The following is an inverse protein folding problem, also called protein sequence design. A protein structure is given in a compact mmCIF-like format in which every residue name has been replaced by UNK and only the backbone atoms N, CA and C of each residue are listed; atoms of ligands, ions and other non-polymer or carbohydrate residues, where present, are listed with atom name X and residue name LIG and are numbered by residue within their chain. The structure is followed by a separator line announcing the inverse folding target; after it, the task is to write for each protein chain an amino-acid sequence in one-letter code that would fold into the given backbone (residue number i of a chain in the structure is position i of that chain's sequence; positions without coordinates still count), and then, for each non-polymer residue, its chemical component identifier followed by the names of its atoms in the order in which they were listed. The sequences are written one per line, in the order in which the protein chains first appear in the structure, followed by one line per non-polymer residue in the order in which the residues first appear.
data_IF_661724113312
#
_entry.id   IF_661724113312
#
_cell.length_a   1.000
_cell.length_b   1.000
_cell.length_c   1.000
_cell.angle_alpha   90.00
_cell.angle_beta   90.00
_cell.angle_gamma   90.00
#
_symmetry.space_group_name_H-M   'P 1'
#
loop_
_entity.id
_entity.type
_entity.pdbx_description
1 polymer ?
#
# COMPACT_ATOMS: atom_id res chain seq x y z
N UNK A 1 -8.36 5.02 -8.48
CA UNK A 1 -9.92 4.29 -9.35
C UNK A 1 -9.26 2.99 -10.29
N UNK A 2 -9.55 2.11 -10.22
CA UNK A 2 -9.45 0.94 -10.83
C UNK A 2 -9.40 0.73 -12.75
N UNK A 3 -8.28 0.54 -13.15
CA UNK A 3 -8.07 0.73 -14.41
C UNK A 3 -8.55 -0.77 -14.86
N UNK A 4 -9.01 -1.86 -13.88
CA UNK A 4 -8.97 -3.30 -14.97
C UNK A 4 -10.68 -3.42 -15.11
N UNK A 5 -11.23 -3.36 -16.36
CA UNK A 5 -12.73 -3.54 -17.21
C UNK A 5 -13.00 -4.58 -16.44
N UNK A 6 -14.77 -4.23 -15.54
CA UNK A 6 -15.77 -4.99 -15.02
C UNK A 6 -16.46 -5.96 -16.07
N UNK A 7 -15.75 -6.88 -16.45
CA UNK A 7 -16.48 -7.95 -17.81
C UNK A 7 -17.24 -9.31 -17.03
N UNK A 8 -17.26 -9.00 -15.71
CA UNK A 8 -17.83 -10.30 -14.97
C UNK A 8 -16.51 -11.75 -14.73
N UNK A 9 -15.50 -11.26 -15.37
CA UNK A 9 -14.31 -12.20 -14.99
C UNK A 9 -13.28 -11.83 -14.53
N UNK A 10 -13.55 -11.66 -13.21
CA UNK A 10 -12.12 -11.26 -12.61
C UNK A 10 -10.89 -12.12 -12.24
N UNK A 11 -11.49 -13.63 -11.81
CA UNK A 11 -10.84 -14.86 -11.85
C UNK A 11 -10.18 -14.77 -12.82
N UNK A 12 -10.58 -15.01 -14.16
CA UNK A 12 -9.63 -14.93 -15.08
C UNK A 12 -8.69 -14.22 -15.38
N UNK A 13 -9.50 -12.75 -15.23
CA UNK A 13 -7.89 -11.52 -15.90
C UNK A 13 -6.63 -12.02 -14.72
N UNK A 14 -7.15 -12.30 -13.45
CA UNK A 14 -6.08 -12.34 -12.35
C UNK A 14 -5.35 -13.71 -12.71
N UNK A 15 -6.01 -14.70 -13.59
CA UNK A 15 -5.35 -15.92 -13.26
C UNK A 15 -4.24 -16.02 -14.48
N UNK A 16 -4.97 -14.91 -15.70
CA UNK A 16 -3.82 -14.94 -16.56
C UNK A 16 -2.95 -14.09 -16.83
N UNK A 17 -2.98 -12.67 -15.69
CA UNK A 17 -2.14 -12.28 -14.67
C UNK A 17 -1.27 -12.76 -14.00
N UNK A 18 -2.03 -13.82 -13.77
CA UNK A 18 -0.48 -14.70 -12.53
C UNK A 18 0.31 -16.04 -13.95
N UNK A 19 -0.60 -16.44 -14.96
CA UNK A 19 0.47 -17.40 -15.36
C UNK A 19 1.28 -16.58 -16.57
N UNK A 20 1.11 -15.31 -17.07
CA UNK A 20 2.02 -14.09 -17.83
C UNK A 20 3.07 -13.80 -16.70
N UNK A 21 3.21 -13.65 -15.42
CA UNK A 21 4.29 -13.29 -14.38
C UNK A 21 4.86 -14.90 -13.82
N UNK A 22 4.30 -16.10 -14.34
CA UNK A 22 4.61 -17.44 -13.96
C UNK A 22 4.81 -17.17 -12.55
N UNK A 23 3.54 -16.91 -12.56
CA UNK A 23 3.24 -17.19 -10.55
C UNK A 23 2.45 -18.14 -10.50
N UNK A 24 3.38 -19.17 -9.60
CA UNK A 24 2.40 -20.30 -9.11
C UNK A 24 1.81 -20.34 -8.38
N UNK A 25 1.34 -19.34 -7.07
CA UNK A 25 0.38 -19.45 -6.38
C UNK A 25 -0.87 -19.10 -6.38
N UNK A 26 -1.85 -19.33 -6.92
CA UNK A 26 -3.18 -19.38 -6.57
C UNK A 26 -4.09 -18.27 -5.89
N UNK A 27 -4.46 -17.29 -5.86
CA UNK A 27 -5.51 -16.63 -5.07
C UNK A 27 -6.63 -17.24 -4.61
N UNK A 28 -6.38 -17.08 -3.02
CA UNK A 28 -7.68 -17.40 -2.53
C UNK A 28 -9.23 -16.90 -2.50
N UNK A 29 -8.96 -15.55 -3.26
CA UNK A 29 -10.42 -14.88 -3.08
C UNK A 29 -9.88 -13.09 -4.21
N UNK A 30 -10.89 -13.27 -4.95
CA UNK A 30 -10.62 -12.56 -5.84
C UNK A 30 -12.27 -11.63 -5.83
N UNK A 31 -12.47 -10.42 -5.48
CA UNK A 31 -13.37 -9.50 -5.30
C UNK A 31 -13.15 -8.04 -5.44
N UNK A 32 -14.52 -7.69 -6.21
CA UNK A 32 -14.48 -5.98 -6.45
C UNK A 32 -14.82 -5.49 -4.58
N UNK A 33 -14.41 -4.00 -4.82
CA UNK A 33 -14.50 -3.33 -3.08
C UNK A 33 -15.61 -2.39 -3.76
N UNK A 34 -16.36 -2.18 -2.95
CA UNK A 34 -17.55 -0.97 -3.07
C UNK A 34 -18.75 -1.19 -3.55
N UNK A 35 -19.66 -0.21 -3.58
CA UNK A 35 -21.57 -0.42 -4.22
C UNK A 35 -21.29 0.32 -5.54
N UNK A 36 -21.74 -0.88 -6.71
CA UNK A 36 -21.29 -0.61 -7.92
C UNK A 36 -22.62 1.07 -8.15
N UNK A 37 -21.96 2.00 -8.25
CA UNK A 37 -22.59 3.17 -8.50
C UNK A 37 -23.24 2.76 -10.01
N UNK A 38 -24.10 4.01 -10.55
CA UNK A 38 -24.92 4.32 -11.85
C UNK A 38 -24.47 4.78 -12.91
N UNK A 39 -22.72 4.68 -12.39
CA UNK A 39 -21.50 5.83 -13.21
C UNK A 39 -20.84 4.40 -14.17
N UNK A 40 -21.08 4.09 -14.95
CA UNK A 40 -19.96 2.84 -15.80
C UNK A 40 -18.96 3.32 -15.64
N UNK A 41 -18.00 4.64 -15.59
CA UNK A 41 -17.05 5.18 -15.55
C UNK A 41 -16.15 4.82 -14.50
N UNK A 42 -17.36 4.36 -13.39
CA UNK A 42 -16.75 3.97 -12.09
C UNK A 42 -16.54 2.65 -11.89
N UNK A 43 -14.87 2.21 -11.70
CA UNK A 43 -14.52 0.99 -11.96
C UNK A 43 -14.31 0.79 -10.14
N UNK A 44 -14.91 0.02 -9.65
CA UNK A 44 -14.61 -1.07 -8.72
C UNK A 44 -13.37 -1.71 -8.33
N UNK A 45 -12.70 -0.91 -6.90
CA UNK A 45 -11.30 -1.54 -6.45
C UNK A 45 -11.24 -2.90 -6.61
N UNK A 46 -10.53 -3.83 -7.52
CA UNK A 46 -10.39 -5.16 -7.53
C UNK A 46 -9.08 -5.70 -6.04
N UNK A 47 -9.97 -6.32 -5.45
CA UNK A 47 -9.09 -7.11 -3.91
C UNK A 47 -8.76 -8.59 -4.71
N UNK A 48 -7.23 -8.90 -4.81
CA UNK A 48 -6.98 -9.87 -4.37
C UNK A 48 -6.42 -10.49 -3.25
N UNK A 49 -6.70 -11.62 -2.70
CA UNK A 49 -6.46 -12.02 -1.50
C UNK A 49 -5.29 -13.57 -1.93
N UNK A 50 -4.25 -13.76 -0.85
CA UNK A 50 -3.97 -15.01 -1.45
C UNK A 50 -4.05 -15.50 0.16
N UNK A 51 -3.14 -17.04 0.28
CA UNK A 51 -2.99 -17.43 1.70
C UNK A 51 -1.97 -17.36 2.12
N UNK A 52 -1.10 -16.04 1.75
CA UNK A 52 0.29 -15.66 2.78
C UNK A 52 0.48 -14.58 2.26
N UNK A 53 1.22 -13.47 3.21
CA UNK A 53 1.39 -12.17 3.31
C UNK A 53 2.89 -12.18 2.28
N UNK A 54 3.78 -13.66 2.10
CA UNK A 54 4.92 -13.94 1.25
C UNK A 54 4.75 -13.97 -0.21
N UNK A 55 3.38 -14.79 -0.56
CA UNK A 55 2.71 -14.90 -1.89
C UNK A 55 2.11 -13.41 -2.22
N UNK A 56 1.37 -12.90 -1.29
CA UNK A 56 0.88 -11.10 -2.32
C UNK A 56 2.08 -10.59 -2.33
N UNK A 57 3.07 -10.52 -1.15
CA UNK A 57 4.54 -9.82 -1.96
C UNK A 57 5.33 -10.17 -3.32
N UNK A 58 5.56 -11.20 -3.40
CA UNK A 58 5.65 -11.70 -4.58
C UNK A 58 5.27 -11.53 -5.91
N UNK A 59 3.56 -11.82 -5.66
CA UNK A 59 2.84 -11.38 -6.84
C UNK A 59 2.87 -10.12 -6.82
N UNK A 60 2.78 -8.94 -6.03
CA UNK A 60 3.67 -7.72 -6.09
C UNK A 60 4.80 -7.16 -6.85
N UNK A 61 5.73 -7.95 -6.22
CA UNK A 61 6.92 -7.74 -6.86
C UNK A 61 6.99 -8.09 -8.88
N UNK A 62 6.85 -9.14 -9.17
CA UNK A 62 6.13 -9.75 -9.67
C UNK A 62 5.84 -8.76 -11.17
N UNK A 63 4.55 -8.31 -10.33
CA UNK A 63 3.99 -7.67 -11.54
C UNK A 63 4.37 -6.22 -11.38
N UNK A 64 5.21 -5.58 -10.34
CA UNK A 64 6.22 -4.10 -10.65
C UNK A 64 7.64 -4.34 -11.69
N UNK A 65 7.90 -5.79 -11.55
CA UNK A 65 8.69 -5.70 -12.83
C UNK A 65 8.57 -5.99 -13.89
N UNK A 66 7.01 -6.68 -14.11
CA UNK A 66 6.57 -6.89 -15.40
C UNK A 66 5.66 -5.83 -16.26
N UNK A 67 5.45 -4.48 -14.95
CA UNK A 67 4.64 -3.42 -15.41
C UNK A 67 5.80 -2.63 -15.92
N UNK A 68 6.97 -2.81 -15.81
CA UNK A 68 8.38 -1.97 -16.84
C UNK A 68 8.23 -2.01 -18.39
N UNK A 69 7.95 -3.19 -18.32
CA UNK A 69 7.90 -4.01 -19.88
C UNK A 69 6.65 -3.53 -20.46
N UNK A 70 5.61 -3.69 -19.97
CA UNK A 70 4.06 -3.85 -20.63
C UNK A 70 3.56 -2.85 -20.39
N UNK A 71 3.13 -1.67 -21.40
CA UNK A 71 2.55 -0.27 -21.24
C UNK A 71 1.10 -0.73 -20.49
N UNK A 72 0.48 -1.32 -20.96
CA UNK A 72 -0.82 -1.79 -20.45
C UNK A 72 -0.95 -1.87 -19.39
N UNK A 73 0.25 -2.69 -18.42
CA UNK A 73 0.06 -2.64 -16.78
C UNK A 73 0.49 -1.34 -16.26
N UNK A 74 1.17 0.02 -17.30
CA UNK A 74 1.67 0.68 -16.16
C UNK A 74 0.55 1.88 -15.93
N UNK A 75 -0.93 1.66 -16.57
CA UNK A 75 -1.81 2.36 -16.25
C UNK A 75 -2.62 1.46 -14.99
N UNK A 76 -2.43 0.39 -14.62
CA UNK A 76 -2.76 -0.42 -13.03
C UNK A 76 -1.53 -0.01 -11.95
N UNK A 77 -2.45 0.29 -10.88
CA UNK A 77 -1.87 0.44 -9.95
C UNK A 77 -2.19 -0.25 -8.57
N UNK A 78 -1.34 -1.34 -8.49
CA UNK A 78 -1.17 -2.27 -7.31
C UNK A 78 -1.09 -1.73 -5.81
N UNK A 79 -1.63 -2.14 -5.01
CA UNK A 79 -1.44 -1.27 -3.50
C UNK A 79 -1.63 -2.73 -2.58
N UNK A 80 -0.82 -2.42 -1.64
CA UNK A 80 -1.20 -3.58 -0.31
C UNK A 80 -2.35 -3.29 0.06
N UNK A 81 -3.30 -4.87 0.05
CA UNK A 81 -4.70 -4.71 1.40
C UNK A 81 -4.50 -4.07 2.41
N UNK A 82 -5.53 -3.10 3.01
CA UNK A 82 -5.16 -3.18 4.58
C UNK A 82 -6.34 -3.15 4.93
N UNK A 83 -6.66 -3.57 6.54
CA UNK A 83 -7.63 -3.88 7.34
C UNK A 83 -8.47 -2.23 7.33
N UNK A 84 -9.45 -2.17 7.74
CA UNK A 84 -9.73 -0.67 8.25
C UNK A 84 -9.31 0.00 9.12
N UNK A 85 -8.62 -0.28 10.00
CA UNK A 85 -7.69 0.06 11.34
C UNK A 85 -6.71 0.25 10.46
N UNK A 86 -5.54 -0.73 9.65
CA UNK A 86 -4.79 -0.18 9.06
C UNK A 86 -4.44 0.92 7.96
N UNK A 87 -5.52 0.91 7.69
CA UNK A 87 -5.93 2.02 6.70
C UNK A 87 -6.58 3.25 7.45
N UNK A 88 -7.11 3.31 8.55
CA UNK A 88 -6.99 4.46 9.52
C UNK A 88 -5.81 5.23 10.20
N UNK A 89 -4.69 3.92 10.21
CA UNK A 89 -3.47 4.20 10.63
C UNK A 89 -2.46 4.88 9.87
N UNK A 90 -2.62 4.59 8.60
CA UNK A 90 -2.06 4.88 7.27
C UNK A 90 -2.74 6.13 7.13
N UNK A 91 -3.74 6.79 7.22
CA UNK A 91 -4.32 8.04 7.10
C UNK A 91 -3.80 9.10 8.15
N UNK A 92 -3.85 8.60 9.33
CA UNK A 92 -3.03 9.56 10.14
C UNK A 92 -1.49 9.88 9.64
N UNK A 93 -0.75 9.11 9.20
CA UNK A 93 0.80 8.75 8.95
C UNK A 93 0.81 9.68 8.00
N UNK A 94 -0.15 9.61 6.37
CA UNK A 94 0.01 10.54 5.52
C UNK A 94 -0.23 12.47 6.41
N UNK A 95 -1.04 12.34 6.74
CA UNK A 95 -1.61 13.92 7.53
C UNK A 95 -0.36 13.96 8.54
N UNK A 96 0.20 12.98 9.02
CA UNK A 96 1.39 13.69 9.75
C UNK A 96 2.14 13.84 8.74
N UNK A 97 2.42 13.47 8.33
CA UNK A 97 3.99 13.41 6.99
C UNK A 97 3.46 15.08 5.85
N UNK A 98 2.29 15.44 6.02
CA UNK A 98 1.67 16.31 5.15
C UNK A 98 2.13 17.59 6.33
N UNK A 99 2.00 17.29 7.17
CA UNK A 99 2.19 18.48 8.15
C UNK A 99 3.57 18.80 8.35
N UNK A 100 4.09 17.86 8.74
CA UNK A 100 5.84 18.08 8.68
C UNK A 100 6.66 18.64 6.71
N UNK A 101 5.85 18.50 5.96
CA UNK A 101 6.06 18.67 4.48
C UNK A 101 6.31 20.13 4.70
N UNK A 102 4.21 20.54 5.03
CA UNK A 102 4.30 22.18 5.07
C UNK A 102 4.93 22.74 5.85
N UNK A 103 5.48 22.81 7.09
CA UNK A 103 6.53 23.01 8.07
C UNK A 103 8.26 23.13 6.96
N UNK A 104 8.79 21.72 6.28
CA UNK A 104 9.69 22.41 5.95
C UNK A 104 9.66 23.16 4.89
N UNK A 105 8.26 22.87 4.07
CA UNK A 105 8.48 24.22 2.89
C UNK A 105 8.47 25.80 3.22
N UNK A 106 7.93 25.88 4.35
CA UNK A 106 7.61 27.28 5.33
C UNK A 106 9.13 27.94 5.40
N UNK A 107 10.45 26.96 5.89
CA UNK A 107 11.41 26.70 6.09
C UNK A 107 12.68 27.27 4.87
N UNK A 108 12.45 26.78 3.88
CA UNK A 108 13.01 26.61 2.78
C UNK A 108 13.84 24.83 2.83
N UNK A 109 13.26 24.39 3.54
CA UNK A 109 14.37 23.10 4.60
C UNK A 109 14.39 22.16 3.03
N UNK A 110 15.88 21.18 3.10
CA UNK A 110 15.90 20.35 2.06
C UNK A 110 15.50 19.10 2.42
N UNK A 111 14.56 18.71 3.49
CA UNK A 111 13.91 17.92 4.12
C UNK A 111 12.59 17.90 3.43
N UNK A 112 12.65 16.08 3.43
CA UNK A 112 11.14 15.68 3.11
C UNK A 112 10.32 14.76 3.55
N UNK A 113 9.29 14.61 3.94
CA UNK A 113 8.83 13.20 4.78
C UNK A 113 7.81 12.25 3.65
N UNK A 114 7.92 11.12 3.68
CA UNK A 114 7.18 10.50 3.29
C UNK A 114 6.44 8.92 4.01
N UNK A 115 5.07 8.45 3.46
CA UNK A 115 4.79 7.27 4.18
C UNK A 115 4.91 5.96 3.45
N UNK A 116 5.51 4.88 4.35
CA UNK A 116 5.63 3.74 3.60
C UNK A 116 4.37 2.65 3.54
N UNK A 117 4.52 1.72 2.46
CA UNK A 117 3.24 0.92 2.28
C UNK A 117 2.89 0.59 3.90
N UNK A 118 3.92 -0.03 4.56
CA UNK A 118 3.81 -0.21 6.15
C UNK A 118 3.43 0.68 7.26
N UNK A 119 2.83 2.22 6.74
CA UNK A 119 2.35 3.29 7.60
C UNK A 119 3.81 3.73 8.04
N UNK A 120 5.06 3.32 7.98
CA UNK A 120 5.88 4.61 8.56
C UNK A 120 5.93 5.48 8.12
N UNK A 121 6.40 6.13 8.70
CA UNK A 121 6.90 7.75 8.02
C UNK A 121 8.30 8.04 7.89
N UNK A 122 9.03 8.28 6.74
CA UNK A 122 10.59 8.20 6.73
C UNK A 122 10.82 9.58 6.27
N UNK A 123 12.10 10.34 6.76
CA UNK A 123 12.80 11.22 6.84
C UNK A 123 13.59 11.38 5.32
N UNK A 124 13.45 12.39 4.73
CA UNK A 124 14.58 12.31 3.89
C UNK A 124 15.29 13.86 3.72
N UNK A 125 16.73 13.97 3.45
CA UNK A 125 17.39 15.36 3.39
C UNK A 125 17.77 15.12 1.68
N UNK A 126 18.05 16.41 1.16
CA UNK A 126 18.58 16.78 0.00
C UNK A 126 20.38 16.84 0.13
N UNK A 127 20.86 16.42 -0.05
CA UNK A 127 22.63 16.52 -0.28
C UNK A 127 22.76 17.57 -1.21
N UNK A 128 24.02 18.54 -1.28
CA UNK A 128 24.41 19.18 -2.08
C UNK A 128 24.77 19.40 -3.69
N UNK A 129 24.23 17.52 -3.84
CA UNK A 129 24.36 17.30 -5.25
C UNK A 129 22.78 17.40 -5.56
N UNK A 130 22.19 17.76 -4.54
CA UNK A 130 20.14 17.96 -5.09
C UNK A 130 19.70 16.48 -5.25
N UNK A 131 20.49 15.26 -4.52
CA UNK A 131 19.75 13.94 -4.60
C UNK A 131 19.04 13.80 -2.65
N UNK A 132 18.38 12.91 -3.30
CA UNK A 132 17.57 12.77 -1.38
C UNK A 132 18.23 11.20 -0.88
N UNK A 133 18.11 11.82 0.14
CA UNK A 133 19.15 10.28 0.53
C UNK A 133 17.96 9.98 2.14
N UNK A 134 17.80 8.82 2.53
CA UNK A 134 16.50 8.64 3.12
C UNK A 134 17.51 9.14 5.03
N UNK A 135 17.40 9.59 6.12
CA UNK A 135 17.48 9.85 7.26
C UNK A 135 17.42 8.40 8.11
N UNK A 136 18.14 7.39 8.43
CA UNK A 136 18.71 6.45 9.04
C UNK A 136 18.05 6.49 10.40
N UNK A 137 18.34 7.02 11.29
CA UNK A 137 18.54 7.49 12.41
C UNK A 137 17.25 8.38 13.02
N UNK A 138 16.19 9.04 12.64
CA UNK A 138 15.03 9.54 12.48
C UNK A 138 14.05 8.67 12.89
N UNK A 139 13.58 9.23 13.60
CA UNK A 139 12.02 8.60 14.57
C UNK A 139 11.19 9.53 14.35
N UNK A 140 9.92 9.31 14.09
CA UNK A 140 8.82 10.64 14.23
C UNK A 140 8.90 10.78 15.77
N UNK A 141 8.55 12.26 15.38
CA UNK A 141 8.44 12.99 17.40
C UNK A 141 7.31 12.25 18.18
N UNK A 142 7.33 11.53 18.90
CA UNK A 142 6.44 10.87 19.91
C UNK A 142 5.11 11.81 20.20
N UNK A 143 5.46 12.78 20.75
CA UNK A 143 4.44 13.98 21.36
C UNK A 143 3.17 14.72 20.78
N UNK A 144 3.64 14.82 19.68
CA UNK A 144 2.93 15.99 18.94
C UNK A 144 1.86 15.09 17.43
N UNK A 145 2.44 13.91 17.58
CA UNK A 145 1.67 13.22 16.26
C UNK A 145 1.40 11.71 16.86
N UNK A 146 0.80 11.28 18.06
CA UNK A 146 0.12 9.65 19.00
C UNK A 146 -0.30 9.60 17.82
N UNK A 147 -0.38 7.97 18.16
CA UNK A 147 -0.58 6.85 17.24
C UNK A 147 -2.05 6.70 18.01
N UNK A 148 -2.96 6.58 17.70
CA UNK A 148 -4.33 5.79 18.06
C UNK A 148 -3.51 4.36 19.17
N UNK A 149 -4.54 3.84 19.94
CA UNK A 149 -3.56 3.23 21.13
C UNK A 149 -3.96 1.68 20.06
N UNK A 150 -2.71 1.50 20.19
CA UNK A 150 -2.17 -0.31 20.13
C UNK A 150 -2.95 -1.07 20.72
N UNK A 151 -4.52 -1.76 20.23
CA UNK A 151 -4.72 -2.77 21.56
C UNK A 151 -3.63 -3.81 21.52
N UNK A 152 -3.05 -4.06 22.47
CA UNK A 152 -2.50 -5.59 23.02
C UNK A 152 -3.18 -6.49 22.32
N UNK A 153 -3.19 -7.72 21.46
CA UNK A 153 -3.63 -8.35 21.53
C UNK A 153 -3.37 -9.61 22.65
N UNK A 154 -3.65 -9.63 23.72
CA UNK A 154 -3.15 -10.77 24.78
C UNK A 154 -4.18 -11.82 23.82
N UNK A 155 -2.74 -12.54 23.46
CA UNK A 155 -2.89 -14.32 23.07
C UNK A 155 -3.86 -14.70 24.57
N UNK A 156 -4.46 -15.22 24.77
CA UNK A 156 -4.94 -16.13 25.71
C UNK A 156 -4.66 -17.84 25.01
N UNK A 157 -3.27 -18.24 25.10
CA UNK A 157 -3.64 -19.91 25.31
C UNK A 157 -4.26 -20.50 26.18
N UNK A 158 -5.24 -21.08 25.56
CA UNK A 158 -6.55 -21.94 26.19
C UNK A 158 -5.11 -23.37 26.30
N UNK A 159 -4.85 -23.48 27.70
CA UNK A 159 -4.17 -24.84 27.90
C UNK A 159 -5.96 -25.58 28.86
N UNK A 160 -5.77 -27.13 27.90
CA UNK A 160 -6.78 -28.03 27.97
C UNK A 160 -5.68 -28.66 28.99
N UNK A 161 -6.24 -29.36 30.31
CA UNK A 161 -6.09 -30.81 30.49
C UNK A 161 -6.98 -30.78 31.88
#
# INVERSE_FOLDING_TARGET
MSKIKEHGRDDTVVSDLCKKMDFCSRPTEVKRLGKKTTNDNYRLLLKVTFSSVFASGVFRSRFNEMKKEYETLRRISLRPGRTKEEHEEYKNSVTIANKLNDEANKSENNTSYSVRDNGAVWKYEKNNDGKWSRVADWKLPSENYQRGPKKQNLTNTSAQH
#
